data_IF_960322603603
#
_entry.id   IF_960322603603
#
_cell.length_a   1.000
_cell.length_b   1.000
_cell.length_c   1.000
_cell.angle_alpha   90.00
_cell.angle_beta   90.00
_cell.angle_gamma   90.00
#
_symmetry.space_group_name_H-M   'P 1'
#
loop_
_entity.id
_entity.type
_entity.pdbx_description
1 polymer ?
#
# COMPACT_ATOMS: atom_id res chain seq x y z
N UNK A 1 17.97 -21.78 -19.63
CA UNK A 1 17.63 -20.84 -19.48
C UNK A 1 17.34 -20.65 -18.07
N UNK A 2 17.77 -20.09 -17.08
CA UNK A 2 17.81 -19.69 -16.08
C UNK A 2 16.50 -18.78 -15.55
N UNK A 3 15.59 -19.33 -15.65
CA UNK A 3 13.86 -18.82 -15.17
C UNK A 3 14.20 -17.28 -14.10
N UNK A 4 14.05 -16.33 -14.78
CA UNK A 4 14.57 -14.98 -13.71
C UNK A 4 13.10 -14.53 -12.99
N UNK A 5 12.55 -15.08 -12.12
CA UNK A 5 11.57 -14.15 -11.10
C UNK A 5 11.17 -13.11 -11.41
N UNK A 6 9.70 -13.01 -11.60
CA UNK A 6 9.17 -11.71 -11.83
C UNK A 6 9.33 -10.76 -10.41
N UNK A 7 9.12 -10.89 -9.34
CA UNK A 7 9.63 -10.72 -8.14
C UNK A 7 11.36 -10.23 -7.58
N UNK A 8 11.73 -9.32 -6.87
CA UNK A 8 13.20 -9.06 -6.73
C UNK A 8 12.78 -9.19 -5.15
N UNK A 9 14.03 -9.08 -4.55
CA UNK A 9 13.89 -9.00 -3.03
C UNK A 9 14.70 -7.37 -2.49
N UNK A 10 13.92 -6.65 -1.97
CA UNK A 10 14.61 -5.46 -1.44
C UNK A 10 14.48 -5.32 0.47
N UNK A 11 15.89 -4.88 0.70
CA UNK A 11 15.64 -4.97 2.21
C UNK A 11 15.61 -3.79 2.17
N UNK A 12 14.78 -3.50 3.55
CA UNK A 12 14.03 -1.75 4.11
C UNK A 12 14.61 -2.20 5.35
N UNK A 13 14.75 -0.86 5.74
CA UNK A 13 15.47 -0.22 7.30
C UNK A 13 13.84 0.09 7.73
N UNK A 14 13.51 0.20 8.99
CA UNK A 14 12.21 0.84 9.03
C UNK A 14 12.02 1.84 10.34
N UNK A 15 12.22 3.14 9.81
CA UNK A 15 12.02 4.69 10.48
C UNK A 15 11.82 4.47 11.59
N UNK A 16 10.63 3.34 12.16
CA UNK A 16 10.03 3.50 13.66
C UNK A 16 10.71 2.93 14.31
N UNK A 17 10.98 1.55 14.44
CA UNK A 17 11.63 0.56 15.35
C UNK A 17 13.13 0.63 14.34
N UNK A 18 13.63 0.47 13.94
CA UNK A 18 15.10 0.48 13.17
C UNK A 18 15.40 -0.96 13.09
N UNK A 19 14.42 -1.77 12.86
CA UNK A 19 14.56 -3.12 12.46
C UNK A 19 14.48 -3.05 10.78
N UNK A 20 15.37 -4.25 10.42
CA UNK A 20 15.71 -4.48 8.81
C UNK A 20 14.67 -5.91 8.40
N UNK A 21 14.46 -5.66 7.44
CA UNK A 21 13.53 -6.42 6.96
C UNK A 21 13.24 -6.79 5.28
N UNK A 22 12.77 -7.78 4.83
CA UNK A 22 13.31 -7.93 3.43
C UNK A 22 11.74 -7.66 3.10
N UNK A 23 10.71 -7.17 1.66
CA UNK A 23 9.93 -7.47 0.88
C UNK A 23 10.56 -7.66 -0.62
N UNK A 24 8.92 -7.95 -1.19
CA UNK A 24 9.15 -7.99 -2.94
C UNK A 24 9.03 -6.76 -3.41
N UNK A 25 9.71 -6.50 -4.50
CA UNK A 25 8.92 -5.92 -5.87
C UNK A 25 9.59 -6.54 -7.10
N UNK A 26 7.73 -5.91 -8.42
CA UNK A 26 8.25 -6.76 -9.20
C UNK A 26 9.26 -6.04 -10.08
N UNK A 27 10.28 -6.63 -10.82
CA UNK A 27 11.04 -6.14 -11.70
C UNK A 27 10.16 -5.37 -13.28
N UNK A 28 10.70 -4.09 -13.61
CA UNK A 28 9.84 -3.78 -14.24
C UNK A 28 9.97 -3.97 -15.91
N UNK A 29 11.66 -4.49 -15.80
CA UNK A 29 11.57 -5.54 -17.55
C UNK A 29 10.82 -6.62 -17.54
N UNK A 30 10.06 -7.28 -16.61
CA UNK A 30 9.14 -8.29 -16.34
C UNK A 30 7.27 -7.47 -16.92
N UNK A 31 6.98 -6.48 -16.65
CA UNK A 31 6.15 -6.16 -17.18
C UNK A 31 5.57 -5.50 -17.98
N UNK A 32 4.75 -6.62 -18.50
CA UNK A 32 3.78 -6.12 -19.57
C UNK A 32 2.18 -5.97 -19.68
N UNK A 33 1.93 -4.59 -20.12
CA UNK A 33 0.61 -3.65 -19.49
C UNK A 33 -0.08 -4.88 -20.89
N UNK A 34 -0.94 -5.09 -20.51
CA UNK A 34 -2.39 -5.67 -21.46
C UNK A 34 -3.10 -4.93 -21.77
N UNK A 35 -3.57 -3.92 -20.41
CA UNK A 35 -5.02 -2.80 -20.86
C UNK A 35 -4.57 -1.43 -19.32
N UNK A 36 -5.11 -0.91 -19.76
CA UNK A 36 -5.45 0.17 -18.91
C UNK A 36 -6.86 0.63 -19.09
N UNK A 37 -7.75 0.94 -17.75
CA UNK A 37 -9.18 1.19 -17.60
C UNK A 37 -9.18 2.74 -17.47
N UNK A 38 -10.48 2.97 -17.75
CA UNK A 38 -10.63 4.31 -17.55
C UNK A 38 -10.04 5.49 -16.26
N UNK A 39 -10.47 4.92 -15.42
CA UNK A 39 -9.96 5.25 -13.95
C UNK A 39 -8.60 5.11 -13.19
N UNK A 40 -7.95 4.87 -14.44
CA UNK A 40 -5.93 4.23 -14.97
C UNK A 40 -5.56 3.27 -13.86
N UNK A 41 -6.47 1.97 -13.71
CA UNK A 41 -6.14 0.80 -13.09
C UNK A 41 -5.08 0.31 -14.37
N UNK A 42 -3.96 -0.28 -14.45
CA UNK A 42 -3.40 -0.98 -14.89
C UNK A 42 -3.76 -2.70 -14.85
N UNK A 43 -3.28 -2.92 -16.01
CA UNK A 43 -3.98 -4.90 -16.01
C UNK A 43 -2.54 -5.14 -16.80
N UNK A 44 -1.65 -6.31 -15.97
CA UNK A 44 -0.28 -6.75 -16.61
C UNK A 44 -0.76 -8.17 -17.03
N UNK A 45 0.25 -8.73 -17.57
CA UNK A 45 -0.20 -10.44 -18.30
C UNK A 45 0.18 -11.41 -17.08
N UNK A 46 1.05 -10.60 -15.84
CA UNK A 46 1.58 -11.41 -14.89
C UNK A 46 1.55 -10.57 -13.57
N UNK A 47 2.46 -10.81 -12.79
CA UNK A 47 2.52 -9.98 -11.38
C UNK A 47 2.07 -8.82 -11.30
N UNK A 48 1.23 -8.41 -10.86
CA UNK A 48 0.64 -7.16 -10.54
C UNK A 48 1.67 -6.04 -9.68
N UNK A 49 1.98 -5.23 -10.22
CA UNK A 49 3.31 -4.28 -9.09
C UNK A 49 1.86 -3.85 -7.74
N UNK A 50 0.81 -3.18 -8.29
CA UNK A 50 0.09 -2.88 -7.45
C UNK A 50 -0.01 -3.79 -5.72
N UNK A 51 0.38 -4.80 -5.83
CA UNK A 51 0.39 -5.74 -4.49
C UNK A 51 1.45 -5.17 -3.63
N UNK A 52 2.45 -4.58 -4.27
CA UNK A 52 3.94 -4.23 -3.65
C UNK A 52 4.25 -3.01 -3.17
N UNK A 53 3.33 -1.85 -3.30
CA UNK A 53 3.74 -0.48 -3.17
C UNK A 53 3.39 0.01 -1.84
N UNK A 54 2.75 -0.76 -0.76
CA UNK A 54 2.87 -0.64 0.34
C UNK A 54 3.93 -1.73 1.09
N UNK A 55 4.65 -0.71 1.80
CA UNK A 55 5.83 -1.95 2.78
C UNK A 55 5.40 -1.47 4.34
N UNK A 56 5.00 -3.13 4.82
CA UNK A 56 4.42 -2.81 6.01
C UNK A 56 5.96 -3.53 7.01
N UNK A 57 6.27 -2.68 8.08
CA UNK A 57 7.54 -3.02 8.96
C UNK A 57 6.44 -4.93 9.75
N UNK A 58 7.08 -6.00 9.51
CA UNK A 58 6.44 -7.11 9.95
C UNK A 58 6.99 -7.01 11.86
N UNK A 59 7.70 -6.14 12.21
CA UNK A 59 8.04 -5.82 13.74
C UNK A 59 7.16 -4.71 14.57
N UNK A 60 6.71 -4.07 13.65
CA UNK A 60 5.99 -2.46 14.39
C UNK A 60 4.92 -2.33 13.62
N UNK A 61 4.41 -3.24 12.93
CA UNK A 61 3.47 -2.75 12.13
C UNK A 61 3.26 -1.01 11.31
N UNK A 62 4.46 -0.50 11.20
CA UNK A 62 4.51 0.02 10.08
C UNK A 62 4.02 0.01 9.16
N UNK A 63 2.98 0.86 8.63
CA UNK A 63 2.55 0.82 7.32
C UNK A 63 2.54 1.97 6.08
N UNK A 64 3.37 2.12 5.15
CA UNK A 64 3.22 3.17 4.17
C UNK A 64 3.88 2.75 2.68
N UNK A 65 3.37 3.77 2.02
CA UNK A 65 4.05 3.74 0.53
C UNK A 65 5.13 3.70 0.21
N UNK A 66 5.48 2.95 -0.80
CA UNK A 66 7.10 2.84 -0.61
C UNK A 66 7.88 3.88 -0.71
N UNK A 67 7.14 5.16 -1.88
CA UNK A 67 7.52 6.26 -2.17
C UNK A 67 7.86 7.56 -0.81
N UNK A 68 7.23 7.07 0.02
CA UNK A 68 7.14 8.08 1.37
C UNK A 68 7.71 7.17 2.80
N UNK A 69 8.17 5.87 2.55
CA UNK A 69 8.64 4.56 3.85
C UNK A 69 8.96 5.55 4.87
N UNK A 70 10.03 6.56 3.90
CA UNK A 70 11.14 7.04 4.94
C UNK A 70 10.69 8.15 5.24
N UNK A 71 9.71 8.68 5.04
CA UNK A 71 9.62 9.91 5.14
C UNK A 71 9.02 10.16 6.27
N UNK A 72 8.44 9.58 7.08
CA UNK A 72 7.83 9.59 9.04
C UNK A 72 8.59 10.59 9.78
N UNK A 73 8.35 11.54 10.39
CA UNK A 73 8.97 12.45 11.24
C UNK A 73 9.10 11.47 12.74
N UNK A 74 9.68 12.51 13.88
CA UNK A 74 10.29 12.14 14.93
C UNK A 74 8.84 11.73 15.99
N UNK A 75 8.13 13.18 15.17
CA UNK A 75 6.91 12.81 16.43
C UNK A 75 5.76 12.45 15.97
N UNK A 76 5.91 11.47 14.44
CA UNK A 76 4.84 10.47 13.83
C UNK A 76 5.29 9.61 14.58
N UNK A 77 6.68 9.02 14.94
CA UNK A 77 7.25 7.75 15.07
C UNK A 77 6.30 7.67 16.05
N UNK A 78 6.29 8.38 17.19
CA UNK A 78 5.60 8.01 18.60
C UNK A 78 3.95 7.69 18.45
N UNK A 79 3.40 8.27 17.52
CA UNK A 79 2.07 8.23 17.23
C UNK A 79 1.84 6.72 16.52
N UNK A 80 2.62 6.14 16.00
CA UNK A 80 2.61 4.76 15.02
C UNK A 80 3.09 3.80 16.21
N UNK A 81 4.12 4.38 17.56
CA UNK A 81 3.63 3.12 18.36
C UNK A 81 3.09 3.15 19.40
N UNK A 82 2.09 4.22 20.12
CA UNK A 82 1.63 4.06 20.39
C UNK A 82 -0.02 3.67 20.43
N UNK A 83 0.14 3.53 19.20
CA UNK A 83 -1.51 3.19 18.65
C UNK A 83 -1.66 2.01 17.23
N UNK A 84 -0.46 1.68 16.74
CA UNK A 84 -0.36 0.73 16.24
C UNK A 84 0.53 -0.76 16.70
N UNK A 85 1.76 0.67 17.14
CA UNK A 85 3.18 -0.92 17.59
C UNK A 85 2.42 -1.57 18.50
N UNK A 86 1.97 -0.90 19.71
CA UNK A 86 1.40 -1.49 20.74
C UNK A 86 0.09 -2.87 20.80
N UNK A 87 -0.28 -2.74 19.44
CA UNK A 87 -1.45 -3.74 19.31
C UNK A 87 -1.21 -4.11 18.08
N UNK A 88 0.37 -4.55 17.93
CA UNK A 88 0.57 -5.32 16.42
C UNK A 88 0.90 -6.35 17.42
N UNK A 89 0.41 -7.48 16.21
CA UNK A 89 0.24 -8.96 15.93
C UNK A 89 2.21 -9.25 14.96
N UNK A 90 2.82 -9.58 15.38
CA UNK A 90 4.14 -9.57 14.23
C UNK A 90 3.98 -10.49 13.52
N UNK A 91 3.70 -10.34 11.65
CA UNK A 91 3.16 -10.79 10.72
C UNK A 91 3.86 -10.51 9.77
N UNK A 92 4.42 -11.41 8.73
CA UNK A 92 5.54 -11.05 7.46
C UNK A 92 4.55 -10.80 5.85
N UNK A 93 4.70 -9.83 5.04
CA UNK A 93 4.22 -9.24 4.31
C UNK A 93 5.39 -9.09 3.35
N UNK A 94 6.31 -9.55 3.54
CA UNK A 94 7.81 -9.95 2.81
C UNK A 94 7.77 -10.33 1.84
N UNK A 95 6.77 -11.55 1.97
CA UNK A 95 6.85 -12.66 0.42
C UNK A 95 5.91 -11.97 -0.59
N UNK A 96 5.30 -12.99 -1.32
CA UNK A 96 4.49 -12.89 -2.48
C UNK A 96 3.38 -12.59 -2.01
N UNK A 97 2.77 -11.96 -2.51
CA UNK A 97 1.25 -11.48 -2.21
C UNK A 97 0.17 -11.64 -2.98
N UNK A 98 -0.71 -12.30 -2.57
CA UNK A 98 -2.15 -12.21 -3.21
C UNK A 98 -2.86 -11.28 -2.72
N UNK A 99 -4.08 -11.04 -3.83
CA UNK A 99 -4.85 -9.28 -3.24
C UNK A 99 -5.31 -9.74 -2.17
N UNK A 100 -6.08 -10.78 -1.27
CA UNK A 100 -6.06 -10.60 -0.05
C UNK A 100 -5.21 -9.81 1.14
N UNK A 101 -3.54 -10.19 1.03
CA UNK A 101 -2.47 -9.75 1.60
C UNK A 101 -2.06 -8.32 1.35
N UNK A 102 -2.02 -8.05 -0.06
CA UNK A 102 -1.99 -6.94 -0.68
C UNK A 102 -3.14 -5.86 -0.26
N UNK A 103 -4.50 -6.28 -0.10
CA UNK A 103 -5.44 -5.25 0.52
C UNK A 103 -5.45 -4.65 1.95
N UNK A 104 -4.83 -6.05 2.59
CA UNK A 104 -4.41 -5.93 4.33
C UNK A 104 -2.98 -4.62 4.26
N UNK A 105 -2.49 -5.14 3.31
CA UNK A 105 -1.26 -3.99 3.58
C UNK A 105 -1.74 -2.61 3.26
N UNK A 106 -2.53 -2.12 2.33
CA UNK A 106 -3.06 -1.01 1.90
C UNK A 106 -3.78 -0.31 2.96
N UNK A 107 -5.05 -1.32 3.55
CA UNK A 107 -5.67 -0.82 4.86
C UNK A 107 -4.53 -0.60 5.66
N UNK A 108 -3.76 -1.33 6.26
CA UNK A 108 -2.50 -1.01 7.48
C UNK A 108 -2.11 0.63 6.78
N UNK A 109 -1.71 1.19 5.71
CA UNK A 109 -1.31 2.07 5.71
C UNK A 109 -2.40 2.82 5.18
N UNK A 110 -3.79 2.79 4.94
CA UNK A 110 -4.94 3.95 5.28
C UNK A 110 -5.42 4.18 6.84
N UNK A 111 -5.02 3.25 7.74
CA UNK A 111 -5.17 3.58 8.94
C UNK A 111 -3.79 4.18 10.12
N UNK A 112 -2.32 3.97 9.12
CA UNK A 112 -1.35 4.91 9.37
C UNK A 112 -1.62 6.30 9.11
N UNK A 113 -2.16 6.31 7.88
CA UNK A 113 -2.45 7.76 6.99
C UNK A 113 -3.40 8.42 7.81
N UNK A 114 -4.55 7.81 8.63
CA UNK A 114 -5.66 8.70 8.95
C UNK A 114 -5.38 9.03 10.86
N UNK A 115 -4.32 7.79 11.06
CA UNK A 115 -3.57 8.41 12.38
C UNK A 115 -2.28 9.40 12.38
N UNK A 116 -1.94 9.83 10.89
CA UNK A 116 -1.22 10.62 11.47
C UNK A 116 -1.23 11.77 10.37
N UNK A 117 -2.51 12.17 10.39
CA UNK A 117 -3.21 13.26 9.44
C UNK A 117 -2.81 13.89 8.10
N UNK A 118 -2.34 12.56 7.14
CA UNK A 118 -2.14 12.80 5.58
C UNK A 118 -2.46 13.48 4.77
N UNK A 119 -2.60 14.30 4.16
CA UNK A 119 -3.49 14.72 2.74
C UNK A 119 -4.99 13.94 2.61
N UNK A 120 -6.03 14.67 2.30
CA UNK A 120 -7.53 14.00 1.95
C UNK A 120 -7.04 13.23 0.36
N UNK A 121 -6.03 13.83 -0.17
CA UNK A 121 -5.60 13.55 -1.63
C UNK A 121 -5.09 12.15 -1.67
N UNK A 122 -4.09 11.79 -0.36
CA UNK A 122 -3.18 10.63 -0.22
C UNK A 122 -3.98 9.83 0.52
N UNK A 123 -4.96 9.78 1.05
CA UNK A 123 -5.86 8.68 1.43
C UNK A 123 -6.88 8.38 0.71
N UNK A 124 -7.58 9.22 -0.34
CA UNK A 124 -8.28 8.93 -1.42
C UNK A 124 -7.88 7.93 -2.84
N UNK A 125 -6.12 8.51 -2.59
CA UNK A 125 -5.58 7.64 -3.58
C UNK A 125 -5.32 6.39 -2.99
N UNK A 126 -4.90 5.91 -1.50
CA UNK A 126 -5.08 5.10 -0.98
C UNK A 126 -6.62 3.76 -0.85
N UNK A 127 -7.15 4.91 -1.02
CA UNK A 127 -8.78 4.15 -0.93
C UNK A 127 -9.14 3.72 -2.46
N UNK A 128 -8.85 4.35 -3.64
CA UNK A 128 -8.78 4.09 -5.23
C UNK A 128 -7.94 2.49 -5.31
N UNK A 129 -6.93 2.96 -4.58
CA UNK A 129 -5.62 1.58 -5.15
C UNK A 129 -6.42 0.25 -4.41
N UNK A 130 -7.29 0.19 -2.94
CA UNK A 130 -7.94 -0.67 -2.73
C UNK A 130 -9.01 -0.84 -3.44
N UNK A 131 -9.77 -0.41 -3.94
CA UNK A 131 -10.36 -0.52 -4.90
C UNK A 131 -10.64 -1.11 -6.17
N UNK A 132 -9.38 -0.92 -6.90
CA UNK A 132 -8.80 -1.65 -7.77
C UNK A 132 -8.10 -2.90 -7.43
N UNK A 133 -7.86 -3.25 -6.30
CA UNK A 133 -7.40 -4.67 -5.68
C UNK A 133 -8.46 -5.55 -5.63
N UNK A 134 -9.38 -4.87 -4.92
CA UNK A 134 -11.05 -5.52 -5.09
C UNK A 134 -11.70 -5.96 -6.47
N UNK A 135 -11.50 -4.55 -7.12
CA UNK A 135 -11.75 -5.37 -8.73
C UNK A 135 -11.15 -6.28 -9.52
N UNK A 136 -9.90 -6.27 -9.02
CA UNK A 136 -8.82 -7.18 -9.35
C UNK A 136 -9.15 -8.81 -8.88
N UNK A 137 -9.77 -8.46 -7.77
CA UNK A 137 -10.42 -10.15 -7.04
C UNK A 137 -11.54 -10.18 -7.84
N UNK A 138 -12.63 -9.47 -8.51
CA UNK A 138 -13.72 -9.93 -8.58
C UNK A 138 -15.18 -9.81 -7.04
N UNK A 139 -14.31 -8.25 -6.70
CA UNK A 139 -15.37 -8.03 -5.53
C UNK A 139 -16.31 -7.01 -5.55
N UNK A 140 -16.97 -6.88 -6.02
CA UNK A 140 -17.62 -5.24 -6.75
C UNK A 140 -18.01 -4.99 -5.02
N UNK A 141 -19.16 -5.14 -4.60
CA UNK A 141 -19.63 -4.45 -3.26
C UNK A 141 -18.23 -3.80 -2.68
N UNK A 142 -17.32 -4.52 -2.45
CA UNK A 142 -15.82 -3.89 -1.88
C UNK A 142 -15.44 -3.07 -2.75
N UNK A 143 -15.27 -3.25 -4.14
CA UNK A 143 -15.48 -2.28 -4.79
C UNK A 143 -15.81 -0.97 -4.67
N UNK A 144 -17.02 -1.21 -4.96
CA UNK A 144 -17.83 0.11 -5.28
C UNK A 144 -17.82 1.49 -3.72
N UNK A 145 -17.45 0.43 -2.66
CA UNK A 145 -16.96 0.95 -0.94
C UNK A 145 -16.20 1.59 -1.16
N UNK A 146 -14.97 1.60 -1.41
CA UNK A 146 -13.48 2.06 -1.27
C UNK A 146 -13.36 2.88 -2.12
N UNK A 147 -13.86 2.80 -3.31
CA UNK A 147 -13.95 3.85 -4.72
C UNK A 147 -14.77 4.96 -4.19
N UNK A 148 -16.07 4.86 -3.21
CA UNK A 148 -16.88 6.05 -2.82
C UNK A 148 -15.90 6.35 -1.85
N UNK A 149 -15.36 6.02 -1.27
CA UNK A 149 -14.60 6.49 -0.13
C UNK A 149 -13.85 7.48 -0.73
N UNK A 150 -12.99 7.02 -1.65
CA UNK A 150 -12.08 7.75 -2.35
C UNK A 150 -12.73 8.77 -3.11
N UNK A 151 -13.81 8.78 -3.75
CA UNK A 151 -14.39 10.11 -4.50
C UNK A 151 -14.30 10.98 -3.29
N UNK A 152 -15.07 10.73 -2.01
CA UNK A 152 -15.76 11.24 -0.94
C UNK A 152 -14.48 11.88 -0.48
N UNK A 153 -12.81 11.67 -0.52
CA UNK A 153 -11.78 12.22 0.32
C UNK A 153 -11.30 13.08 -1.15
N UNK A 154 -11.65 12.90 -2.01
CA UNK A 154 -10.68 13.87 -3.10
C UNK A 154 -12.10 14.67 -3.83
N UNK A 155 -13.23 14.87 -2.88
CA UNK A 155 -13.55 16.25 -2.79
C UNK A 155 -13.27 17.00 -1.61
N UNK A 156 -13.32 16.32 -0.61
CA UNK A 156 -12.89 16.98 0.56
C UNK A 156 -11.52 17.83 -0.14
N UNK A 157 -10.20 17.28 -0.81
CA UNK A 157 -9.25 17.61 -0.92
C UNK A 157 -9.40 18.98 -1.89
N UNK A 158 -10.00 18.95 -2.79
CA UNK A 158 -10.22 19.83 -3.89
C UNK A 158 -10.94 21.16 -3.41
N UNK A 159 -11.94 21.07 -2.31
CA UNK A 159 -12.83 21.92 -1.54
C UNK A 159 -11.63 22.72 -0.63
N UNK A 160 -10.73 22.03 0.14
CA UNK A 160 -9.61 22.53 0.83
C UNK A 160 -8.34 23.23 0.51
N UNK A 161 -7.94 22.61 -0.93
CA UNK A 161 -6.82 23.10 -1.42
C UNK A 161 -7.19 24.51 -1.91
N UNK A 162 -8.34 24.57 -2.20
CA UNK A 162 -9.12 26.71 -2.62
C UNK A 162 -8.51 27.60 -1.47
#
# INVERSE_FOLDING_TARGET
>A
MTEIKELYDKIVDCPVCNEKFKTKKVRLSKLRLIKRDEDFLNHYDKENPIKYNIFVCPDCGYASWESKFDSIRRNQTKIIKDNISSKWNKRDFGGERDFNKAIEAYKLALLVGMLLETTKFELGNTCLNIGWLYRLKGEEDEEIRFLTLARDRFIEAFNTES
#
